data_IF_033300197675
#
_entry.id   IF_033300197675
#
_cell.length_a   1.000
_cell.length_b   1.000
_cell.length_c   1.000
_cell.angle_alpha   90.00
_cell.angle_beta   90.00
_cell.angle_gamma   90.00
#
_symmetry.space_group_name_H-M   'P 1'
#
loop_
_entity.id
_entity.type
_entity.pdbx_description
1 polymer ?
#
# COMPACT_ATOMS: atom_id res chain seq x y z
N UNK A 1 -2.16 -11.20 -29.89
CA UNK A 1 -2.28 -10.07 -28.56
C UNK A 1 -1.07 -9.11 -28.17
N UNK A 2 -0.45 -8.29 -28.51
CA UNK A 2 1.07 -8.45 -28.10
C UNK A 2 1.29 -7.50 -26.53
N UNK A 3 2.10 -7.97 -25.88
CA UNK A 3 3.00 -7.59 -25.03
C UNK A 3 3.01 -6.17 -25.35
N UNK A 4 3.25 -5.21 -23.95
CA UNK A 4 3.29 -3.95 -24.31
C UNK A 4 5.17 -4.16 -24.49
N UNK A 5 5.35 -3.02 -25.07
CA UNK A 5 6.90 -2.14 -24.85
C UNK A 5 6.62 -1.13 -24.06
N UNK A 6 8.18 -0.14 -23.73
CA UNK A 6 8.39 0.67 -23.04
C UNK A 6 7.92 1.81 -24.33
N UNK A 7 8.65 1.72 -25.09
CA UNK A 7 8.16 2.73 -26.35
C UNK A 7 6.63 2.58 -26.65
N UNK A 8 5.48 1.96 -26.66
CA UNK A 8 4.06 1.70 -26.39
C UNK A 8 4.00 2.58 -25.18
N UNK A 9 4.30 2.32 -24.12
CA UNK A 9 3.77 2.99 -23.20
C UNK A 9 4.02 4.66 -22.77
N UNK A 10 5.04 4.31 -23.68
CA UNK A 10 5.85 6.46 -23.86
C UNK A 10 4.61 6.45 -24.63
N UNK A 11 4.35 6.72 -25.54
CA UNK A 11 3.10 6.57 -26.33
C UNK A 11 2.08 7.21 -26.38
N UNK A 12 1.72 6.33 -25.36
CA UNK A 12 -0.03 6.20 -24.93
C UNK A 12 -0.28 7.74 -24.27
N UNK A 13 -1.42 7.91 -25.26
CA UNK A 13 -1.76 9.58 -25.28
C UNK A 13 -2.93 9.37 -24.19
N UNK A 14 -3.27 10.72 -23.13
CA UNK A 14 -4.52 10.59 -22.43
C UNK A 14 -5.80 11.12 -23.08
N UNK A 15 -6.87 10.07 -22.59
CA UNK A 15 -8.32 10.26 -23.35
C UNK A 15 -9.39 10.82 -22.19
N UNK A 16 -10.65 10.78 -22.65
CA UNK A 16 -11.77 11.76 -22.09
C UNK A 16 -11.93 10.66 -20.99
N UNK A 17 -12.13 9.73 -20.44
CA UNK A 17 -12.17 8.67 -19.99
C UNK A 17 -10.83 7.44 -19.50
N UNK A 18 -10.61 6.99 -18.58
CA UNK A 18 -9.57 5.57 -18.21
C UNK A 18 -9.77 4.47 -19.22
N UNK A 19 -8.75 3.86 -19.49
CA UNK A 19 -8.73 3.23 -20.91
C UNK A 19 -7.65 1.91 -20.64
N UNK A 20 -7.62 0.97 -20.90
CA UNK A 20 -6.59 0.12 -20.53
C UNK A 20 -5.72 -1.03 -21.18
N UNK A 21 -4.96 -0.97 -21.36
CA UNK A 21 -4.32 -1.44 -22.58
C UNK A 21 -3.41 -2.60 -21.52
N UNK A 22 -3.69 -4.24 -22.45
CA UNK A 22 -3.38 -5.39 -21.93
C UNK A 22 -1.92 -5.23 -22.27
N UNK A 23 -1.13 -6.09 -21.10
CA UNK A 23 -0.50 -6.78 -21.07
C UNK A 23 -0.20 -8.23 -21.45
N UNK A 24 0.19 -8.95 -20.19
CA UNK A 24 -0.05 -10.33 -19.73
C UNK A 24 -0.42 -11.10 -18.81
N UNK A 25 -0.56 -12.25 -18.23
CA UNK A 25 -1.04 -12.77 -16.85
C UNK A 25 -2.47 -12.03 -16.49
N UNK A 26 -2.93 -11.29 -16.86
CA UNK A 26 -4.07 -10.27 -16.28
C UNK A 26 -3.90 -8.61 -15.81
N UNK A 27 -2.45 -8.60 -16.50
CA UNK A 27 -1.61 -7.58 -16.01
C UNK A 27 -2.80 -6.50 -17.03
N UNK A 28 -2.45 -5.08 -16.61
CA UNK A 28 -2.75 -4.06 -17.77
C UNK A 28 -2.39 -2.91 -17.53
N UNK A 29 -1.58 -1.98 -18.26
CA UNK A 29 -1.84 -0.47 -18.12
C UNK A 29 -2.73 0.37 -18.15
N UNK A 30 -3.23 0.50 -17.00
CA UNK A 30 -4.31 1.41 -17.02
C UNK A 30 -4.15 3.36 -16.93
N UNK A 31 -4.50 4.04 -17.97
CA UNK A 31 -4.39 5.54 -18.75
C UNK A 31 -5.22 6.35 -18.00
N UNK A 32 -4.81 7.30 -17.12
CA UNK A 32 -6.15 8.13 -16.65
C UNK A 32 -5.90 9.22 -17.74
N UNK A 33 -7.16 10.38 -17.59
CA UNK A 33 -7.37 11.16 -17.89
C UNK A 33 -6.26 12.31 -18.10
N UNK A 34 -5.15 12.38 -17.38
CA UNK A 34 -4.10 13.17 -16.96
C UNK A 34 -3.33 12.37 -17.85
N UNK A 35 -2.99 11.09 -18.02
CA UNK A 35 -2.18 10.68 -18.55
C UNK A 35 -0.96 10.13 -17.89
N UNK A 36 -1.58 9.56 -16.64
CA UNK A 36 -1.39 8.89 -15.60
C UNK A 36 -0.94 7.23 -16.15
N UNK A 37 -0.34 7.01 -16.33
CA UNK A 37 -0.17 5.35 -16.86
C UNK A 37 -0.15 4.55 -15.28
N UNK A 38 -0.99 3.74 -15.13
CA UNK A 38 -0.48 2.45 -13.86
C UNK A 38 -0.50 1.25 -14.20
N UNK A 39 0.37 0.41 -13.80
CA UNK A 39 0.25 -1.27 -13.63
C UNK A 39 -0.45 -1.63 -13.03
N UNK A 40 -1.73 -2.80 -13.50
CA UNK A 40 -2.76 -2.92 -12.86
C UNK A 40 -3.05 -4.04 -12.65
N UNK A 41 -2.79 -5.18 -11.78
CA UNK A 41 -2.95 -6.75 -11.89
C UNK A 41 -4.50 -7.27 -11.35
N UNK A 42 -5.66 -7.62 -12.41
CA UNK A 42 -6.73 -8.25 -12.62
C UNK A 42 -6.75 -9.70 -12.24
N UNK A 43 -7.29 -10.09 -11.07
CA UNK A 43 -7.05 -11.80 -10.32
C UNK A 43 -8.11 -12.18 -9.68
N UNK A 44 -8.21 -13.35 -9.39
CA UNK A 44 -9.26 -13.84 -8.53
C UNK A 44 -8.64 -14.88 -7.58
N UNK A 45 -9.00 -14.85 -6.15
CA UNK A 45 -8.04 -15.37 -5.00
C UNK A 45 -9.44 -15.81 -4.33
N UNK A 46 -9.78 -16.99 -3.64
CA UNK A 46 -11.23 -16.82 -2.52
C UNK A 46 -12.60 -16.61 -3.48
N UNK A 47 -12.29 -17.23 -4.36
CA UNK A 47 -13.95 -17.04 -4.88
C UNK A 47 -14.23 -15.04 -5.59
N UNK A 48 -13.58 -14.79 -4.95
CA UNK A 48 -13.35 -12.67 -5.22
C UNK A 48 -12.32 -12.51 -6.43
N UNK A 49 -13.17 -11.50 -7.04
CA UNK A 49 -12.44 -10.97 -8.47
C UNK A 49 -11.74 -9.53 -7.51
N UNK A 50 -10.25 -9.15 -7.46
CA UNK A 50 -9.68 -8.35 -7.08
C UNK A 50 -9.26 -7.64 -8.05
N UNK A 51 -7.93 -6.47 -7.28
CA UNK A 51 -7.14 -5.71 -8.64
C UNK A 51 -6.42 -5.49 -7.54
N UNK A 52 -4.79 -5.50 -7.98
CA UNK A 52 -3.86 -4.56 -7.24
C UNK A 52 -3.13 -3.97 -8.13
N UNK A 53 -2.75 -2.55 -8.00
CA UNK A 53 -2.03 -1.76 -8.34
C UNK A 53 -0.40 -2.01 -7.71
N UNK A 54 -0.17 -2.40 -9.17
CA UNK A 54 1.55 -3.12 -9.01
C UNK A 54 2.33 -1.59 -8.67
N UNK A 55 1.95 -0.17 -9.43
CA UNK A 55 2.83 0.59 -9.61
C UNK A 55 2.92 1.94 -11.40
N UNK A 56 3.51 2.81 -10.57
CA UNK A 56 2.95 3.85 -12.20
C UNK A 56 4.03 3.68 -12.69
N UNK A 57 3.75 4.02 -13.51
CA UNK A 57 4.61 3.59 -15.29
C UNK A 57 6.16 4.96 -15.37
N UNK A 58 7.08 4.41 -15.01
CA UNK A 58 8.04 5.96 -15.11
C UNK A 58 8.91 5.77 -16.10
N UNK A 59 9.26 6.62 -16.76
CA UNK A 59 10.04 6.59 -18.36
C UNK A 59 11.83 6.79 -17.89
N UNK A 60 11.93 7.12 -16.73
CA UNK A 60 12.86 7.59 -15.90
C UNK A 60 13.50 6.49 -15.54
N UNK A 61 12.39 5.65 -14.74
CA UNK A 61 12.68 4.27 -14.08
C UNK A 61 13.29 3.25 -15.25
N UNK A 62 11.88 3.42 -16.76
CA UNK A 62 12.79 2.50 -17.60
C UNK A 62 13.88 3.01 -18.53
N UNK A 63 14.48 3.91 -18.21
CA UNK A 63 15.83 3.99 -18.26
C UNK A 63 16.93 3.85 -17.29
N UNK A 64 16.56 3.62 -16.60
CA UNK A 64 17.52 3.09 -15.26
C UNK A 64 17.67 1.37 -15.15
N UNK A 65 18.88 0.97 -14.47
CA UNK A 65 18.96 -0.74 -14.73
C UNK A 65 17.93 -1.35 -13.71
N UNK A 66 17.32 -1.82 -13.97
CA UNK A 66 16.03 -2.68 -13.29
C UNK A 66 16.87 -3.26 -12.35
N UNK A 67 16.03 -3.04 -10.95
CA UNK A 67 16.50 -2.76 -9.72
C UNK A 67 16.04 -4.34 -8.83
N UNK A 68 16.68 -4.66 -8.39
CA UNK A 68 16.87 -5.93 -7.69
C UNK A 68 15.15 -6.54 -7.57
N UNK A 69 14.76 -7.38 -7.48
CA UNK A 69 13.36 -7.73 -6.88
C UNK A 69 13.19 -7.57 -5.43
N UNK A 70 13.95 -7.32 -4.61
CA UNK A 70 13.55 -7.43 -3.22
C UNK A 70 13.08 -5.73 -2.79
N UNK A 71 14.12 -4.69 -3.92
CA UNK A 71 14.37 -3.62 -3.53
C UNK A 71 12.72 -3.12 -4.14
N UNK A 72 11.97 -3.74 -4.66
CA UNK A 72 10.78 -3.55 -5.24
C UNK A 72 9.87 -3.62 -4.22
N UNK A 73 8.37 -2.79 -4.25
CA UNK A 73 7.09 -2.41 -3.40
C UNK A 73 6.26 -2.48 -4.59
N UNK A 74 5.06 -2.52 -4.07
CA UNK A 74 3.81 -2.06 -4.74
C UNK A 74 3.40 -1.08 -4.65
N UNK A 75 2.77 0.08 -5.72
CA UNK A 75 2.56 1.18 -5.58
C UNK A 75 3.55 2.47 -5.90
N UNK A 76 4.98 1.71 -5.86
CA UNK A 76 6.43 2.54 -6.48
C UNK A 76 5.93 2.81 -8.11
N UNK A 77 7.06 3.88 -8.27
CA UNK A 77 7.39 4.35 -9.79
C UNK A 77 8.30 2.95 -10.17
N UNK A 78 7.78 2.67 -11.83
CA UNK A 78 8.49 1.16 -12.38
C UNK A 78 8.67 1.47 -13.32
N UNK A 79 9.72 0.67 -14.10
CA UNK A 79 9.49 0.23 -15.49
C UNK A 79 8.89 -1.01 -15.92
N UNK A 80 8.86 -1.27 -16.90
CA UNK A 80 7.96 -2.66 -17.61
C UNK A 80 8.36 -3.72 -16.97
N UNK A 81 9.21 -3.78 -16.81
CA UNK A 81 10.28 -4.99 -16.59
C UNK A 81 9.69 -5.15 -15.28
N UNK A 82 10.33 -4.22 -14.23
CA UNK A 82 9.93 -3.81 -12.84
C UNK A 82 8.51 -4.53 -12.45
N UNK A 83 7.80 -4.19 -13.53
CA UNK A 83 5.96 -4.25 -12.92
C UNK A 83 5.80 -5.77 -13.30
N UNK A 84 6.03 -6.50 -14.46
CA UNK A 84 6.27 -7.79 -14.99
C UNK A 84 7.17 -8.79 -13.42
N UNK A 85 8.41 -8.22 -13.18
CA UNK A 85 8.69 -8.86 -11.90
C UNK A 85 7.36 -8.87 -10.37
N UNK A 86 7.26 -7.78 -10.19
CA UNK A 86 5.99 -8.08 -9.13
C UNK A 86 4.77 -8.68 -9.32
N UNK A 87 4.39 -8.83 -10.84
CA UNK A 87 3.30 -9.15 -10.94
C UNK A 87 3.61 -11.03 -10.90
N UNK A 88 5.15 -11.35 -11.44
CA UNK A 88 5.29 -12.89 -11.08
C UNK A 88 5.22 -12.69 -9.21
N UNK A 89 5.42 -12.06 -8.78
CA UNK A 89 5.48 -12.06 -6.93
C UNK A 89 4.12 -12.17 -6.57
N UNK A 90 3.20 -11.79 -7.01
CA UNK A 90 1.48 -11.12 -6.91
C UNK A 90 1.15 -12.41 -7.94
N UNK A 91 1.72 -12.87 -8.40
CA UNK A 91 0.94 -14.41 -8.62
C UNK A 91 1.29 -15.68 -7.80
N UNK A 92 2.43 -15.76 -7.59
CA UNK A 92 3.03 -16.32 -6.18
C UNK A 92 1.97 -16.69 -5.16
N UNK A 93 1.57 -15.27 -4.55
CA UNK A 93 0.92 -14.97 -3.84
C UNK A 93 -0.39 -15.33 -3.86
N UNK A 94 -1.36 -15.45 -5.19
CA UNK A 94 -2.45 -15.47 -5.40
C UNK A 94 -2.65 -17.19 -5.36
N UNK A 95 -1.50 -17.95 -6.21
CA UNK A 95 -1.44 -19.61 -6.01
C UNK A 95 -1.30 -19.68 -4.34
N UNK A 96 -0.69 -19.15 -3.80
CA UNK A 96 -1.36 -19.43 -2.25
C UNK A 96 -1.99 -19.17 -1.74
N UNK A 97 -3.76 -18.59 -2.24
CA UNK A 97 -4.77 -18.39 -1.97
C UNK A 97 -4.12 -17.17 -1.08
N UNK A 98 -3.65 -16.21 -0.83
CA UNK A 98 -3.04 -14.90 -0.39
C UNK A 98 -3.40 -13.63 -1.51
N UNK A 99 -4.17 -12.50 -0.84
CA UNK A 99 -4.62 -11.43 -1.62
C UNK A 99 -3.47 -10.63 -1.22
N UNK A 100 -2.48 -10.15 -2.56
CA UNK A 100 -1.66 -9.42 -2.66
C UNK A 100 -2.46 -7.76 -2.57
N UNK A 101 -3.33 -7.67 -2.78
CA UNK A 101 -3.65 -6.27 -2.31
C UNK A 101 -4.39 -6.01 -1.08
N UNK A 102 -4.72 -7.00 -0.21
CA UNK A 102 -5.05 -6.64 1.12
C UNK A 102 -3.86 -6.72 1.78
N UNK A 103 -2.11 -7.49 1.55
CA UNK A 103 -1.40 -7.29 2.32
C UNK A 103 -0.38 -5.83 1.95
N UNK A 104 -0.82 -5.47 1.26
CA UNK A 104 -0.29 -3.64 0.50
C UNK A 104 -1.14 -2.96 1.20
N UNK A 105 -2.48 -3.08 1.60
CA UNK A 105 -3.27 -2.07 2.46
C UNK A 105 -2.40 -2.19 3.44
N UNK A 106 -2.94 -3.67 4.53
CA UNK A 106 -2.52 -3.71 5.63
C UNK A 106 -0.83 -3.13 5.96
N UNK A 107 0.06 -3.51 5.06
CA UNK A 107 1.54 -2.65 5.53
C UNK A 107 1.43 -1.18 5.47
N UNK A 108 -0.17 -0.49 4.62
CA UNK A 108 0.12 0.82 4.64
C UNK A 108 -0.53 1.50 5.73
N UNK A 109 -1.47 0.57 6.15
CA UNK A 109 -2.25 0.96 7.16
C UNK A 109 -1.53 0.69 8.56
N UNK A 110 -0.14 -0.39 8.63
CA UNK A 110 0.15 -0.59 9.78
C UNK A 110 1.45 0.75 9.91
N UNK A 111 1.90 0.73 8.81
CA UNK A 111 2.75 1.90 8.92
C UNK A 111 1.88 3.29 9.24
N UNK A 112 0.50 3.69 8.89
CA UNK A 112 0.01 4.77 8.95
C UNK A 112 -0.15 5.13 10.40
N UNK A 113 -0.76 4.10 11.57
CA UNK A 113 -0.74 3.53 12.51
C UNK A 113 -0.08 3.34 13.38
N UNK A 114 1.60 3.24 13.23
CA UNK A 114 2.62 3.39 14.12
C UNK A 114 3.26 5.30 13.59
N UNK A 115 2.75 6.15 12.59
CA UNK A 115 3.24 7.53 12.89
C UNK A 115 2.16 8.29 14.21
N UNK A 116 0.84 7.55 13.96
CA UNK A 116 -0.18 8.68 15.57
C UNK A 116 0.52 8.48 16.65
N UNK A 117 -0.35 9.33 17.32
CA UNK A 117 0.23 9.17 18.81
C UNK A 117 -0.22 7.70 19.63
N UNK A 118 -1.41 7.46 19.11
CA UNK A 118 -2.18 6.82 19.88
C UNK A 118 -1.45 5.18 19.40
N UNK A 119 -0.82 4.92 18.03
CA UNK A 119 -0.22 3.85 17.58
C UNK A 119 1.18 4.06 18.08
N UNK A 120 2.19 4.79 18.72
CA UNK A 120 3.18 5.55 19.26
C UNK A 120 2.98 5.12 20.80
N UNK A 121 1.89 5.40 21.42
CA UNK A 121 1.94 4.94 22.78
C UNK A 121 1.80 3.78 23.26
N UNK A 122 0.89 3.52 22.48
CA UNK A 122 0.44 1.50 22.19
C UNK A 122 2.18 0.78 22.28
N UNK A 123 2.49 1.20 21.61
CA UNK A 123 4.34 0.90 21.05
C UNK A 123 5.03 0.92 22.45
N UNK A 124 4.93 2.27 22.67
CA UNK A 124 5.52 3.07 24.64
C UNK A 124 5.40 1.80 24.98
N UNK A 125 3.56 1.52 25.63
CA UNK A 125 3.18 0.47 26.57
C UNK A 125 4.04 -0.78 26.64
N UNK A 126 3.73 -1.28 25.72
CA UNK A 126 4.19 -2.58 25.40
C UNK A 126 5.50 -2.60 24.97
N UNK A 127 6.62 -1.90 25.10
CA UNK A 127 8.03 -1.90 25.51
C UNK A 127 8.12 -1.59 26.67
N UNK A 128 7.04 -0.91 27.70
CA UNK A 128 7.59 -0.52 29.39
C UNK A 128 6.88 -2.03 29.52
N UNK A 129 6.24 -2.80 28.89
CA UNK A 129 5.91 -3.85 29.93
C UNK A 129 6.35 -4.54 29.67
N UNK A 130 7.41 -5.59 28.76
CA UNK A 130 8.73 -6.48 28.33
C UNK A 130 9.42 -5.91 29.64
N UNK A 131 9.41 -7.91 30.11
CA UNK A 131 10.71 -7.59 31.27
C UNK A 131 11.79 -7.57 30.04
N UNK A 132 11.69 -8.06 28.73
CA UNK A 132 12.97 -8.43 28.21
C UNK A 132 13.66 -7.04 27.36
N UNK A 133 13.10 -5.88 27.55
CA UNK A 133 13.14 -4.79 27.06
C UNK A 133 14.30 -3.85 27.18
N UNK A 134 15.18 -4.01 28.30
CA UNK A 134 16.32 -3.62 29.03
C UNK A 134 15.93 -2.01 29.65
N UNK A 135 14.67 -1.37 29.41
CA UNK A 135 13.86 -0.50 29.91
C UNK A 135 13.50 -0.81 31.28
N UNK A 136 13.42 0.15 32.15
CA UNK A 136 12.86 -0.05 33.56
C UNK A 136 11.19 -0.20 33.79
N UNK A 137 11.20 -1.87 33.80
CA UNK A 137 9.47 -2.44 33.79
C UNK A 137 8.56 -1.16 34.59
N UNK A 138 7.68 -0.82 33.76
CA UNK A 138 6.55 0.04 34.83
C UNK A 138 5.65 -1.30 35.69
N UNK A 139 5.56 -0.90 36.84
CA UNK A 139 4.29 -1.56 37.62
C UNK A 139 3.07 -1.32 36.94
N UNK A 140 2.37 -2.93 36.86
CA UNK A 140 0.84 -2.90 35.84
C UNK A 140 0.28 -1.75 36.27
N UNK A 141 -0.26 -1.44 37.49
CA UNK A 141 -0.84 -0.55 38.26
C UNK A 141 -0.44 1.13 37.24
N UNK A 142 0.77 1.49 37.17
CA UNK A 142 1.73 2.50 36.69
C UNK A 142 1.17 2.79 35.16
N UNK A 143 1.22 1.22 34.06
CA UNK A 143 0.31 1.52 33.14
C UNK A 143 -0.72 1.58 32.57
N UNK A 144 -1.53 0.73 33.80
CA UNK A 144 -3.34 1.16 33.38
C UNK A 144 -3.27 2.71 33.66
N UNK A 145 -2.80 3.36 34.56
CA UNK A 145 -3.12 4.99 34.77
C UNK A 145 -2.71 6.06 33.70
N UNK A 146 -1.31 5.60 33.61
CA UNK A 146 -0.41 6.23 32.16
C UNK A 146 -1.19 5.86 31.07
N UNK A 147 -2.14 4.68 30.35
CA UNK A 147 -2.71 4.13 29.29
C UNK A 147 -4.13 4.88 29.18
N UNK A 148 -4.93 4.86 30.67
CA UNK A 148 -6.01 5.95 30.91
C UNK A 148 -6.01 7.37 30.55
N UNK A 149 -4.81 7.63 30.80
CA UNK A 149 -4.70 9.28 30.68
C UNK A 149 -4.16 9.80 29.09
N UNK A 150 -3.24 8.71 28.25
CA UNK A 150 -3.37 8.68 27.03
C UNK A 150 -4.32 8.69 26.10
N UNK A 151 -5.47 7.84 26.83
CA UNK A 151 -6.49 7.36 26.09
C UNK A 151 -7.54 8.67 26.37
N UNK A 152 -7.78 9.35 27.46
CA UNK A 152 -8.41 10.58 27.67
C UNK A 152 -8.00 11.48 27.04
N UNK A 153 -6.65 12.05 26.51
CA UNK A 153 -5.82 12.74 26.04
C UNK A 153 -6.36 12.55 24.49
N UNK A 154 -6.19 11.09 23.73
CA UNK A 154 -6.61 11.10 22.32
C UNK A 154 -7.96 11.25 22.19
N UNK A 155 -9.07 11.38 23.01
CA UNK A 155 -10.47 11.58 22.72
C UNK A 155 -10.85 13.28 22.49
N UNK A 156 -10.07 13.71 22.94
CA UNK A 156 -10.01 15.06 23.11
C UNK A 156 -9.13 16.10 22.33
N UNK A 157 -9.03 15.66 21.00
CA UNK A 157 -8.60 16.03 19.68
C UNK A 157 -10.12 16.46 18.92
N UNK A 158 -10.32 18.21 19.10
CA UNK A 158 -11.64 18.56 18.23
C UNK A 158 -11.84 19.13 17.00
N UNK A 159 -11.17 17.78 15.89
CA UNK A 159 -11.18 17.87 14.78
C UNK A 159 -11.72 16.84 13.67
N UNK A 160 -12.89 16.60 14.63
CA UNK A 160 -13.99 15.69 13.86
C UNK A 160 -15.60 15.96 14.48
N UNK A 161 -15.39 17.05 14.65
CA UNK A 161 -16.71 17.74 14.43
C UNK A 161 -17.08 18.07 13.40
N UNK A 162 -18.19 16.97 12.65
CA UNK A 162 -18.84 16.98 11.62
C UNK A 162 -20.48 17.85 11.51
N UNK A 163 -20.43 18.90 11.06
CA UNK A 163 -21.18 19.66 11.21
C UNK A 163 -22.70 19.14 11.47
N UNK A 164 -23.92 18.81 11.99
CA UNK A 164 -24.95 18.45 12.24
C UNK A 164 -26.03 19.92 11.31
N UNK A 165 -26.37 20.21 10.21
CA UNK A 165 -27.07 21.30 9.81
C UNK A 165 -28.44 19.92 10.17
N UNK A 166 -29.31 20.98 11.18
CA UNK A 166 -31.17 20.73 11.12
C UNK A 166 -31.65 21.49 9.73
N UNK A 167 -32.55 20.71 9.01
CA UNK A 167 -33.30 21.55 8.49
C UNK A 167 -34.05 20.03 7.92
#
# INVERSE_FOLDING_TARGET
MGDLTDKELKNLKPRAKLYKVTDRDGMHAAVTPTGVISFRYQYRVNGRQEVLTIGRYSAEAARKLTRAPDALEYGMEVSLAEARTLLARARRQVERGESPSKAKVEKRTASAAALTFGGWAEAYFKHKADPKSGAEKLADSTLAMRRSACHSACNIDPLSGGLGVQN
#
